data_IF_725267296800
#
_entry.id   IF_725267296800
#
_cell.length_a   1.000
_cell.length_b   1.000
_cell.length_c   1.000
_cell.angle_alpha   90.00
_cell.angle_beta   90.00
_cell.angle_gamma   90.00
#
_symmetry.space_group_name_H-M   'P 1'
#
loop_
_entity.id
_entity.type
_entity.pdbx_description
1 polymer ?
#
# COMPACT_ATOMS: atom_id res chain seq x y z
N UNK A 1 58.47 -66.67 9.24
CA UNK A 1 59.57 -66.69 10.00
C UNK A 1 60.28 -65.05 9.28
N UNK A 2 60.18 -64.85 10.48
CA UNK A 2 61.22 -63.17 10.16
C UNK A 2 61.60 -62.40 8.75
N UNK A 3 61.02 -61.09 8.55
CA UNK A 3 61.66 -60.01 8.97
C UNK A 3 63.15 -60.08 7.82
N UNK A 4 62.72 -58.96 6.26
CA UNK A 4 64.79 -58.23 6.52
C UNK A 4 64.13 -57.33 5.34
N UNK A 5 64.13 -56.26 5.53
CA UNK A 5 64.34 -54.51 5.19
C UNK A 5 65.87 -54.76 4.23
N UNK A 6 65.07 -54.22 3.15
CA UNK A 6 66.07 -52.70 3.00
C UNK A 6 65.58 -51.96 1.50
N UNK A 7 64.39 -50.86 1.14
CA UNK A 7 64.91 -49.55 1.28
C UNK A 7 66.07 -49.22 -0.14
N UNK A 8 65.72 -48.46 -1.42
CA UNK A 8 66.13 -47.49 -1.54
C UNK A 8 65.32 -46.76 -2.88
N UNK A 9 64.75 -45.77 -3.10
CA UNK A 9 64.92 -44.29 -3.63
C UNK A 9 64.83 -44.44 -5.04
N UNK A 10 64.61 -43.85 -5.98
CA UNK A 10 63.33 -42.34 -5.98
C UNK A 10 63.16 -42.04 -7.26
N UNK A 11 62.12 -41.06 -6.87
CA UNK A 11 61.96 -40.06 -8.50
C UNK A 11 61.02 -40.20 -9.35
N UNK A 12 59.89 -40.23 -9.79
CA UNK A 12 59.10 -38.75 -9.79
C UNK A 12 57.54 -38.86 -10.39
N UNK A 13 57.04 -37.30 -9.91
CA UNK A 13 56.19 -36.52 -10.40
C UNK A 13 54.71 -37.70 -11.13
N UNK A 14 53.70 -37.29 -10.43
CA UNK A 14 52.69 -36.36 -11.21
C UNK A 14 51.46 -36.28 -10.36
N UNK A 15 50.85 -35.78 -9.30
CA UNK A 15 49.58 -34.66 -10.16
C UNK A 15 49.16 -33.91 -8.96
N UNK A 16 49.38 -32.79 -8.53
CA UNK A 16 48.21 -31.88 -7.93
C UNK A 16 47.29 -31.50 -8.55
N UNK A 17 45.71 -31.75 -8.63
CA UNK A 17 44.72 -31.15 -8.56
C UNK A 17 43.70 -31.50 -7.54
N UNK A 18 42.59 -30.28 -6.86
CA UNK A 18 41.81 -29.92 -6.51
C UNK A 18 42.37 -30.33 -4.88
N UNK A 19 42.51 -29.29 -4.26
CA UNK A 19 42.11 -28.69 -2.70
C UNK A 19 41.73 -27.46 -2.66
N UNK A 20 40.85 -26.79 -3.64
CA UNK A 20 40.88 -25.13 -3.54
C UNK A 20 39.01 -25.64 -4.25
N UNK A 21 37.84 -26.01 -3.29
CA UNK A 21 36.36 -25.39 -3.73
C UNK A 21 35.56 -26.25 -2.58
N UNK A 22 36.04 -26.41 -1.64
CA UNK A 22 35.16 -26.47 0.11
C UNK A 22 35.41 -25.51 0.88
N UNK A 23 35.52 -24.58 0.74
CA UNK A 23 35.23 -23.35 1.81
C UNK A 23 34.52 -22.08 1.91
N UNK A 24 33.31 -21.70 0.73
CA UNK A 24 33.10 -20.44 0.37
C UNK A 24 31.83 -20.51 0.18
N UNK A 25 31.00 -21.24 1.16
CA UNK A 25 29.48 -21.54 1.76
C UNK A 25 28.79 -21.09 3.10
N UNK A 26 29.53 -20.04 3.19
CA UNK A 26 28.79 -19.78 4.49
C UNK A 26 28.78 -17.95 4.57
N UNK A 27 27.73 -17.45 4.74
CA UNK A 27 27.58 -16.29 4.92
C UNK A 27 27.05 -15.61 3.66
N UNK A 28 26.09 -15.68 3.10
CA UNK A 28 24.69 -14.55 2.78
C UNK A 28 25.06 -13.38 3.36
N UNK A 29 25.25 -12.04 2.69
CA UNK A 29 25.20 -10.95 3.39
C UNK A 29 23.92 -10.76 4.19
N UNK A 30 24.16 -10.05 5.09
CA UNK A 30 21.99 -9.65 5.71
C UNK A 30 21.56 -8.48 5.31
N UNK A 31 22.52 -7.87 4.24
CA UNK A 31 21.64 -6.69 3.02
C UNK A 31 20.55 -7.30 2.01
N UNK A 32 20.49 -8.41 1.58
CA UNK A 32 19.31 -9.11 0.91
C UNK A 32 18.03 -9.40 1.08
N UNK A 33 18.07 -9.41 3.08
CA UNK A 33 16.78 -9.27 2.97
C UNK A 33 16.36 -8.24 3.64
N UNK A 34 16.41 -7.08 3.68
CA UNK A 34 16.28 -5.90 3.99
C UNK A 34 15.26 -5.24 3.05
N UNK A 35 15.84 -5.12 1.62
CA UNK A 35 14.99 -4.82 0.58
C UNK A 35 13.51 -5.40 0.03
N UNK A 36 13.19 -6.47 0.87
CA UNK A 36 12.04 -6.94 0.59
C UNK A 36 10.45 -5.80 1.66
N UNK A 37 11.04 -4.82 2.02
CA UNK A 37 10.26 -3.65 3.08
C UNK A 37 9.38 -2.69 1.98
N UNK A 38 8.81 -2.47 2.46
CA UNK A 38 7.89 -0.32 2.12
C UNK A 38 7.83 -0.34 0.26
N UNK A 39 7.02 -1.61 -0.02
CA UNK A 39 5.95 -1.03 -0.97
C UNK A 39 5.25 0.43 -0.30
N UNK A 40 5.31 1.24 -0.89
CA UNK A 40 4.35 2.50 -0.58
C UNK A 40 3.23 1.82 -0.87
N UNK A 41 2.15 1.59 0.18
CA UNK A 41 0.87 1.21 0.32
C UNK A 41 0.10 2.20 -0.26
N UNK A 42 -0.48 1.72 -1.82
CA UNK A 42 -1.58 2.41 -2.06
C UNK A 42 -3.13 2.60 -1.72
N UNK A 43 -4.01 4.29 -1.82
CA UNK A 43 -4.77 4.34 -1.21
C UNK A 43 -6.18 3.79 -2.02
N UNK A 44 -6.84 2.79 -1.36
CA UNK A 44 -7.81 2.03 -1.57
C UNK A 44 -9.36 2.98 -1.75
N UNK A 45 -10.25 2.00 -1.76
CA UNK A 45 -11.61 2.57 -1.99
C UNK A 45 -12.37 1.48 -1.02
N UNK A 46 -13.24 0.72 -0.20
CA UNK A 46 -14.21 0.06 0.04
C UNK A 46 -15.28 0.04 0.66
N UNK A 47 -16.76 -0.52 0.27
CA UNK A 47 -17.69 -0.62 0.51
C UNK A 47 -18.04 -0.90 1.95
N UNK A 48 -18.86 0.52 2.60
CA UNK A 48 -18.73 0.11 3.94
C UNK A 48 -20.33 -0.62 4.64
N UNK A 49 -21.42 -1.13 3.64
CA UNK A 49 -22.00 -1.62 3.52
C UNK A 49 -22.06 -2.62 4.44
N UNK A 50 -22.54 -3.42 5.28
CA UNK A 50 -22.81 -4.31 6.04
C UNK A 50 -22.40 -5.69 5.22
N UNK A 51 -23.12 -6.09 4.15
CA UNK A 51 -23.15 -7.13 2.98
C UNK A 51 -21.34 -7.15 2.89
N UNK A 52 -20.69 -5.92 2.26
CA UNK A 52 -19.09 -6.61 1.60
C UNK A 52 -18.27 -6.49 3.35
N UNK A 53 -18.42 -6.03 4.06
CA UNK A 53 -17.76 -5.94 5.24
C UNK A 53 -17.92 -7.36 5.92
N UNK A 54 -19.19 -8.21 5.61
CA UNK A 54 -18.95 -9.33 6.44
C UNK A 54 -18.30 -10.15 5.55
N UNK A 55 -18.24 -9.99 4.13
CA UNK A 55 -16.95 -10.84 3.09
C UNK A 55 -15.88 -10.56 4.10
N UNK A 56 -15.73 -9.79 4.23
CA UNK A 56 -13.85 -9.84 5.05
C UNK A 56 -13.88 -10.20 6.10
N UNK A 57 -14.82 -10.56 6.73
CA UNK A 57 -14.87 -10.88 7.89
C UNK A 57 -14.94 -9.86 9.32
N UNK A 58 -15.36 -8.62 9.03
CA UNK A 58 -15.68 -7.49 9.62
C UNK A 58 -17.29 -7.21 9.95
N UNK A 59 -17.99 -6.97 10.86
CA UNK A 59 -19.15 -7.59 11.13
C UNK A 59 -19.79 -6.12 11.28
N UNK A 60 -19.75 -5.06 11.43
CA UNK A 60 -19.68 -3.96 11.62
C UNK A 60 -19.10 -3.12 10.86
N UNK A 61 -19.78 -1.53 10.48
CA UNK A 61 -18.93 -0.55 10.69
C UNK A 61 -18.65 0.19 11.57
N UNK A 62 -18.70 -0.16 12.41
CA UNK A 62 -17.81 0.71 13.19
C UNK A 62 -16.53 -0.54 13.86
N UNK A 63 -16.50 -1.79 13.93
CA UNK A 63 -15.35 -2.31 13.47
C UNK A 63 -14.17 -1.94 12.55
N UNK A 64 -15.48 -1.32 11.68
CA UNK A 64 -14.01 -1.22 9.96
C UNK A 64 -13.47 -0.46 10.24
N UNK A 65 -14.24 0.85 11.03
CA UNK A 65 -13.91 2.18 11.38
C UNK A 65 -12.78 1.96 12.45
N UNK A 66 -12.39 1.23 12.92
CA UNK A 66 -11.23 1.03 14.01
C UNK A 66 -10.63 0.19 13.66
N UNK A 67 -9.91 0.16 12.29
CA UNK A 67 -9.39 -0.46 12.08
C UNK A 67 -7.71 0.56 11.55
N UNK A 68 -6.70 -0.01 11.41
CA UNK A 68 -5.48 0.80 11.36
C UNK A 68 -5.81 1.48 9.71
N UNK A 69 -5.10 2.62 8.99
CA UNK A 69 -5.49 3.38 8.28
C UNK A 69 -6.81 3.19 7.13
N UNK A 70 -7.71 3.09 7.80
CA UNK A 70 -9.52 3.24 7.53
C UNK A 70 -9.70 4.70 7.57
N UNK A 71 -10.40 4.85 6.62
CA UNK A 71 -10.71 6.38 6.66
C UNK A 71 -12.61 6.83 6.27
N UNK A 72 -13.34 7.26 6.74
CA UNK A 72 -14.77 7.54 6.54
C UNK A 72 -14.82 8.48 5.77
N UNK A 73 -15.20 8.43 4.55
CA UNK A 73 -15.50 9.63 4.30
C UNK A 73 -16.99 10.15 3.42
N UNK A 74 -18.10 9.25 3.77
CA UNK A 74 -19.65 9.17 3.48
C UNK A 74 -19.91 10.99 4.60
N UNK A 75 -21.17 10.98 3.90
CA UNK A 75 -21.66 12.24 4.93
C UNK A 75 -22.15 11.58 6.30
N UNK A 76 -22.96 12.28 6.67
CA UNK A 76 -23.59 11.93 8.61
C UNK A 76 -24.51 10.64 8.14
N UNK A 77 -24.60 9.47 8.57
CA UNK A 77 -25.29 8.95 9.01
C UNK A 77 -25.20 8.03 10.11
N UNK A 78 -24.77 9.38 11.04
CA UNK A 78 -24.95 8.74 12.75
C UNK A 78 -26.47 8.37 13.54
N UNK A 79 -27.28 9.06 12.34
CA UNK A 79 -28.55 8.19 12.91
C UNK A 79 -28.75 6.86 12.45
N UNK A 80 -28.23 6.72 11.64
CA UNK A 80 -28.82 5.14 10.74
C UNK A 80 -27.61 3.74 11.24
N UNK A 81 -26.30 4.63 11.55
CA UNK A 81 -25.22 3.30 11.44
C UNK A 81 -24.44 4.43 13.05
N UNK A 82 -24.05 3.73 13.89
CA UNK A 82 -23.39 4.39 15.07
C UNK A 82 -22.03 4.43 14.33
N UNK A 83 -21.28 5.94 14.94
CA UNK A 83 -19.74 6.41 14.19
C UNK A 83 -19.84 6.97 12.74
N UNK A 84 -21.30 6.98 12.05
CA UNK A 84 -20.73 7.27 10.75
C UNK A 84 -20.63 8.90 10.97
N UNK A 85 -20.21 9.94 11.42
CA UNK A 85 -20.13 11.01 11.72
C UNK A 85 -19.58 11.40 10.03
N UNK A 86 -19.87 12.87 9.79
CA UNK A 86 -19.94 13.75 8.53
C UNK A 86 -18.38 13.81 8.25
N UNK A 87 -18.09 13.35 7.54
CA UNK A 87 -16.40 13.10 7.25
C UNK A 87 -16.56 14.89 6.59
N UNK A 88 -15.15 15.51 6.27
CA UNK A 88 -14.68 16.64 5.68
C UNK A 88 -14.58 16.33 4.19
N UNK A 89 -14.33 14.80 3.98
CA UNK A 89 -14.12 14.24 2.23
C UNK A 89 -15.78 13.80 2.02
N UNK A 90 -16.65 14.29 2.31
CA UNK A 90 -18.21 13.92 2.36
C UNK A 90 -18.51 14.82 1.02
N UNK A 91 -18.93 14.49 -0.12
CA UNK A 91 -19.16 15.11 -0.93
C UNK A 91 -20.70 15.93 -0.99
N UNK A 92 -20.86 16.78 -0.65
CA UNK A 92 -22.19 17.99 -0.48
C UNK A 92 -22.80 18.08 -1.88
N UNK A 93 -22.83 17.29 -2.71
CA UNK A 93 -23.73 17.12 -4.73
C UNK A 93 -23.99 16.01 -3.86
N UNK A 94 -25.82 15.45 -3.98
CA UNK A 94 -26.46 14.54 -3.87
C UNK A 94 -26.86 14.04 -5.26
N UNK A 95 -26.69 12.38 -5.47
CA UNK A 95 -26.78 12.08 -6.81
C UNK A 95 -28.62 12.08 -7.50
N UNK A 96 -29.45 12.44 -5.84
CA UNK A 96 -30.58 12.87 -6.08
C UNK A 96 -30.72 14.23 -7.00
N UNK A 97 -30.18 14.88 -6.67
CA UNK A 97 -30.17 16.27 -6.86
C UNK A 97 -29.41 16.68 -8.04
N UNK A 98 -28.48 15.42 -8.70
CA UNK A 98 -27.17 16.43 -10.20
C UNK A 98 -27.38 15.09 -11.36
N UNK A 99 -27.77 13.72 -11.06
CA UNK A 99 -27.33 12.60 -11.06
C UNK A 99 -26.36 12.46 -10.72
N UNK A 100 -25.96 11.15 -11.33
CA UNK A 100 -24.39 10.24 -11.04
C UNK A 100 -23.08 11.07 -11.30
N UNK A 101 -22.79 11.29 -11.94
CA UNK A 101 -22.43 11.97 -13.63
C UNK A 101 -21.75 13.12 -13.26
N UNK A 102 -22.48 14.08 -13.03
CA UNK A 102 -22.74 15.81 -12.52
C UNK A 102 -22.07 15.83 -11.16
N UNK A 103 -22.74 14.82 -10.33
CA UNK A 103 -22.43 14.74 -9.20
C UNK A 103 -21.26 14.27 -7.97
N UNK A 104 -20.67 13.53 -9.46
CA UNK A 104 -19.18 13.55 -9.32
C UNK A 104 -18.31 14.61 -9.80
N UNK A 105 -18.37 14.80 -11.57
CA UNK A 105 -17.79 16.14 -11.83
C UNK A 105 -17.83 17.25 -11.32
N UNK A 106 -19.00 17.49 -10.03
CA UNK A 106 -19.48 18.81 -9.39
C UNK A 106 -18.36 18.57 -7.79
N UNK A 107 -17.77 17.25 -7.44
CA UNK A 107 -16.95 17.38 -6.39
C UNK A 107 -15.69 16.81 -6.79
N UNK A 108 -15.44 16.76 -7.80
CA UNK A 108 -14.02 16.91 -8.16
C UNK A 108 -13.76 18.32 -8.44
N UNK A 109 -14.18 19.31 -8.63
CA UNK A 109 -14.68 20.71 -8.88
C UNK A 109 -14.28 20.91 -7.67
N UNK A 110 -15.31 20.52 -6.83
CA UNK A 110 -14.84 21.61 -5.48
C UNK A 110 -13.53 21.18 -4.34
N UNK A 111 -13.16 19.69 -4.85
CA UNK A 111 -11.99 19.30 -3.80
C UNK A 111 -10.77 20.32 -4.69
N UNK A 112 -10.76 20.70 -5.75
CA UNK A 112 -9.64 20.87 -6.52
C UNK A 112 -9.83 22.64 -6.09
N UNK A 113 -10.81 23.19 -6.13
CA UNK A 113 -10.96 24.60 -6.08
C UNK A 113 -10.96 24.97 -4.00
N UNK A 114 -10.61 23.83 -3.14
CA UNK A 114 -10.81 24.51 -1.91
C UNK A 114 -9.61 23.98 -1.98
N UNK A 115 -8.62 25.07 -1.52
CA UNK A 115 -7.10 25.12 -1.00
C UNK A 115 -7.14 24.52 -0.08
N UNK A 116 -7.66 24.58 1.48
CA UNK A 116 -7.65 23.53 2.71
C UNK A 116 -7.97 22.20 2.55
N UNK A 117 -9.44 21.80 1.62
CA UNK A 117 -9.18 20.28 1.22
C UNK A 117 -8.09 19.40 -0.08
N UNK A 118 -7.85 20.27 -0.71
CA UNK A 118 -6.82 20.23 -1.78
C UNK A 118 -5.18 19.66 -0.92
N UNK A 119 -5.23 20.91 0.15
CA UNK A 119 -3.90 20.25 0.80
C UNK A 119 -3.91 19.49 1.78
N UNK A 120 -4.84 18.91 2.34
CA UNK A 120 -5.60 17.81 2.98
C UNK A 120 -5.35 16.82 2.84
N UNK A 121 -5.15 16.27 1.01
CA UNK A 121 -5.05 15.28 -0.06
C UNK A 121 -4.13 14.20 0.90
N UNK A 122 -2.73 14.71 1.37
CA UNK A 122 -1.53 13.92 1.69
C UNK A 122 -2.05 12.98 3.03
N UNK A 123 -3.12 13.42 3.36
CA UNK A 123 -4.07 12.49 4.90
C UNK A 123 -4.09 11.02 4.59
N UNK A 124 -4.56 10.94 3.18
CA UNK A 124 -5.44 9.77 2.16
C UNK A 124 -4.24 8.86 1.96
N UNK A 125 -3.32 9.35 1.57
CA UNK A 125 -2.10 8.27 0.99
C UNK A 125 -2.14 6.84 1.98
N UNK A 126 -2.35 6.01 1.46
CA UNK A 126 -1.76 4.56 2.09
C UNK A 126 -3.06 4.32 2.71
N UNK A 127 -4.33 5.27 3.28
CA UNK A 127 -5.24 4.99 3.78
C UNK A 127 -6.41 3.92 2.68
N UNK A 128 -7.20 3.06 3.81
CA UNK A 128 -8.60 2.65 2.97
C UNK A 128 -9.47 3.31 2.97
N UNK A 129 -10.19 4.02 1.93
CA UNK A 129 -11.49 4.76 2.02
C UNK A 129 -12.74 4.08 1.94
N UNK A 130 -13.41 4.47 2.76
CA UNK A 130 -14.86 3.75 3.00
C UNK A 130 -16.04 4.99 2.75
N UNK A 131 -16.99 4.07 1.56
CA UNK A 131 -18.21 4.37 1.31
C UNK A 131 -19.34 3.60 0.96
N UNK A 132 -20.48 5.01 1.10
CA UNK A 132 -21.80 3.75 0.88
C UNK A 132 -22.12 3.76 -0.69
N UNK A 133 -21.05 4.38 -1.38
CA UNK A 133 -21.79 3.93 -2.70
C UNK A 133 -21.29 3.07 -3.59
N UNK A 134 -19.96 2.48 -2.85
CA UNK A 134 -19.34 0.85 -3.74
C UNK A 134 -20.71 0.06 -3.99
N UNK A 135 -20.98 -0.83 -4.67
CA UNK A 135 -19.46 -0.97 -5.94
C UNK A 135 -19.60 -0.06 -7.20
N UNK A 136 -20.85 1.00 -7.21
CA UNK A 136 -20.89 1.89 -8.44
C UNK A 136 -19.86 3.06 -8.49
N UNK A 137 -19.64 3.70 -9.23
CA UNK A 137 -18.98 4.66 -8.97
C UNK A 137 -19.52 5.99 -8.01
N UNK A 138 -17.78 6.29 -7.52
CA UNK A 138 -17.78 6.69 -5.78
C UNK A 138 -17.23 8.15 -5.81
N UNK A 139 -17.25 8.57 -5.43
CA UNK A 139 -16.56 9.89 -5.03
C UNK A 139 -15.20 9.71 -4.29
N UNK A 140 -14.99 8.58 -3.91
CA UNK A 140 -13.74 8.09 -3.45
C UNK A 140 -12.98 7.92 -4.32
N UNK A 141 -13.25 7.84 -5.65
CA UNK A 141 -12.81 7.22 -6.63
C UNK A 141 -12.10 8.95 -6.92
N UNK A 142 -12.47 9.35 -7.09
CA UNK A 142 -12.07 10.76 -7.59
C UNK A 142 -10.93 11.59 -6.74
N UNK A 143 -10.90 11.02 -4.97
CA UNK A 143 -10.51 11.45 -4.32
C UNK A 143 -8.89 10.36 -4.64
N UNK A 144 -8.79 9.02 -4.67
CA UNK A 144 -7.75 8.44 -5.04
C UNK A 144 -6.92 9.41 -6.33
N UNK A 145 -7.61 9.34 -7.24
CA UNK A 145 -7.05 10.45 -8.88
C UNK A 145 -6.41 11.43 -8.21
N UNK A 146 -7.38 12.16 -7.56
CA UNK A 146 -6.69 13.25 -6.79
C UNK A 146 -5.19 13.39 -6.17
N UNK A 147 -5.07 12.35 -5.15
CA UNK A 147 -4.02 11.64 -4.43
C UNK A 147 -2.94 11.19 -5.25
N UNK A 148 -3.38 10.68 -6.21
CA UNK A 148 -2.07 10.43 -7.50
C UNK A 148 -1.59 11.27 -8.07
N UNK A 149 -2.28 12.46 -7.96
CA UNK A 149 -1.58 13.73 -9.06
C UNK A 149 -1.01 14.45 -8.17
N UNK A 150 -1.57 14.72 -6.88
CA UNK A 150 -0.60 15.49 -5.99
C UNK A 150 0.75 14.77 -5.60
N UNK A 151 0.65 13.86 -5.51
CA UNK A 151 1.83 12.73 -5.37
C UNK A 151 2.69 12.89 -6.25
N UNK A 152 2.40 13.18 -8.08
CA UNK A 152 2.82 13.21 -9.10
C UNK A 152 3.57 14.53 -9.02
N UNK A 153 2.71 15.76 -8.67
CA UNK A 153 2.86 16.90 -8.09
C UNK A 153 3.98 17.30 -8.07
N UNK A 154 3.82 16.71 -6.32
CA UNK A 154 4.93 17.66 -5.66
C UNK A 154 6.58 16.60 -5.35
N UNK A 155 7.04 15.16 -6.72
CA UNK A 155 7.90 14.86 -7.11
C UNK A 155 8.57 15.58 -8.15
N UNK A 156 7.49 16.32 -8.77
CA UNK A 156 8.15 16.80 -10.00
C UNK A 156 8.88 18.67 -9.30
N UNK A 157 8.36 18.80 -8.42
CA UNK A 157 8.41 20.26 -7.68
C UNK A 157 9.91 19.68 -6.73
N UNK A 158 10.13 19.08 -6.72
CA UNK A 158 11.47 18.50 -5.77
C UNK A 158 12.37 18.55 -6.59
N UNK A 159 12.13 17.64 -7.66
CA UNK A 159 13.26 17.65 -8.67
C UNK A 159 13.86 18.93 -9.31
N UNK A 160 12.40 19.87 -9.57
CA UNK A 160 13.11 20.91 -9.52
C UNK A 160 13.68 22.00 -9.13
N UNK A 161 13.89 21.39 -7.68
CA UNK A 161 14.76 22.49 -6.92
C UNK A 161 15.63 21.61 -6.55
N UNK A 162 16.27 20.87 -6.89
CA UNK A 162 17.51 20.32 -6.90
C UNK A 162 18.57 20.31 -7.69
#
# INVERSE_FOLDING_TARGET
>A
MSSRQTKTKTKTKTQKTNQQTIEKKKQKPKQVQQQRSRRKKRTTIVSVKKKYLVQRRINSFLEWKKLPNTVYIGRNMSFYVEGATKSKWANPFTVKKYGRVNCLKKYEEYVRNSEELYNSLPELIGKELGCWCKPDTCHGDILIDLVKEYQYKQKQKQQNEN
#
